data_IF_537441698268
#
_entry.id   IF_537441698268
#
_cell.length_a   1.000
_cell.length_b   1.000
_cell.length_c   1.000
_cell.angle_alpha   90.00
_cell.angle_beta   90.00
_cell.angle_gamma   90.00
#
_symmetry.space_group_name_H-M   'P 1'
#
loop_
_entity.id
_entity.type
_entity.pdbx_description
1 polymer ?
#
# COMPACT_ATOMS: atom_id res chain seq x y z
N UNK A 1 2.97 -1.42 -9.23
CA UNK A 1 3.68 -2.78 -9.25
C UNK A 1 4.18 -3.48 -10.33
N UNK A 2 2.97 -3.45 -11.69
CA UNK A 2 3.32 -3.95 -12.93
C UNK A 2 4.79 -3.10 -13.62
N UNK A 3 4.80 -1.78 -13.63
CA UNK A 3 5.33 -1.11 -13.76
C UNK A 3 6.48 -0.89 -13.35
N UNK A 4 6.79 -1.42 -11.91
CA UNK A 4 8.13 -1.72 -11.14
C UNK A 4 8.85 -3.08 -11.62
N UNK A 5 8.18 -4.04 -12.07
CA UNK A 5 8.23 -5.64 -12.49
C UNK A 5 8.96 -4.68 -13.78
N UNK A 6 8.49 -4.29 -14.89
CA UNK A 6 8.76 -3.86 -15.86
C UNK A 6 10.26 -3.22 -15.72
N UNK A 7 10.61 -1.94 -14.90
CA UNK A 7 11.47 -1.43 -14.86
C UNK A 7 12.62 -2.26 -14.05
N UNK A 8 12.34 -2.96 -13.56
CA UNK A 8 13.80 -3.91 -12.94
C UNK A 8 13.75 -4.86 -13.78
N UNK A 9 12.97 -5.60 -14.83
CA UNK A 9 13.56 -6.05 -15.80
C UNK A 9 14.61 -5.84 -16.46
N UNK A 10 13.85 -4.53 -17.01
CA UNK A 10 14.66 -3.50 -17.96
C UNK A 10 16.15 -3.26 -17.71
N UNK A 11 16.50 -3.17 -16.27
CA UNK A 11 17.77 -3.04 -15.89
C UNK A 11 18.56 -4.15 -15.79
N UNK A 12 17.80 -5.02 -15.39
CA UNK A 12 18.75 -6.40 -15.47
C UNK A 12 18.85 -6.42 -16.74
N UNK A 13 17.79 -6.87 -17.90
CA UNK A 13 18.44 -6.88 -19.08
C UNK A 13 19.45 -6.21 -19.67
N UNK A 14 19.30 -4.57 -19.51
CA UNK A 14 20.65 -3.78 -20.05
C UNK A 14 22.09 -4.37 -19.59
N UNK A 15 21.94 -4.67 -18.34
CA UNK A 15 23.15 -5.45 -17.63
C UNK A 15 23.85 -6.57 -18.47
N UNK A 16 22.23 -7.16 -18.26
CA UNK A 16 23.29 -8.62 -19.12
C UNK A 16 23.27 -7.98 -20.90
N UNK A 17 22.73 -6.98 -21.35
CA UNK A 17 23.35 -6.39 -22.44
C UNK A 17 24.46 -6.51 -22.34
N UNK A 18 25.06 -5.51 -21.76
CA UNK A 18 26.79 -5.29 -21.59
C UNK A 18 27.56 -6.74 -21.56
N UNK A 19 26.86 -7.07 -20.86
CA UNK A 19 28.10 -8.87 -20.43
C UNK A 19 28.04 -9.85 -21.73
N UNK A 20 26.89 -9.40 -22.69
CA UNK A 20 26.94 -10.61 -23.14
C UNK A 20 26.60 -9.98 -25.26
N UNK A 21 26.67 -8.85 -25.11
CA UNK A 21 25.93 -8.43 -26.26
C UNK A 21 24.55 -8.67 -26.76
N UNK A 22 23.76 -9.24 -26.16
CA UNK A 22 22.76 -9.63 -26.83
C UNK A 22 21.34 -9.05 -25.85
N UNK A 23 20.40 -8.29 -26.53
CA UNK A 23 19.05 -7.74 -25.83
C UNK A 23 17.96 -8.98 -25.47
N UNK A 24 17.17 -8.58 -24.78
CA UNK A 24 16.03 -9.40 -24.50
C UNK A 24 14.55 -8.92 -24.81
N UNK A 25 14.05 -9.61 -25.28
CA UNK A 25 11.97 -8.82 -25.46
C UNK A 25 11.84 -9.18 -23.34
N UNK A 26 10.68 -8.62 -23.42
CA UNK A 26 9.82 -8.66 -21.58
C UNK A 26 8.77 -8.14 -21.62
N UNK A 27 7.91 -9.43 -21.21
CA UNK A 27 6.78 -9.31 -20.97
C UNK A 27 6.29 -9.25 -19.76
N UNK A 28 5.17 -8.37 -19.16
CA UNK A 28 5.14 -8.63 -17.95
C UNK A 28 3.37 -8.40 -18.10
N UNK A 29 2.59 -8.48 -17.06
CA UNK A 29 0.90 -8.30 -17.17
C UNK A 29 0.42 -8.04 -15.84
N UNK A 30 -0.98 -7.64 -15.59
CA UNK A 30 -1.25 -6.82 -14.76
C UNK A 30 -1.60 -8.20 -13.69
N UNK A 31 -2.34 -8.92 -14.84
CA UNK A 31 -2.52 -10.98 -13.89
C UNK A 31 -1.87 -11.06 -13.47
N UNK A 32 -0.11 -10.86 -14.16
CA UNK A 32 0.82 -11.99 -13.38
C UNK A 32 1.38 -11.37 -12.18
N UNK A 33 1.39 -10.41 -12.29
CA UNK A 33 1.45 -9.37 -10.97
C UNK A 33 0.49 -9.30 -9.58
N UNK A 34 -1.03 -9.13 -10.51
CA UNK A 34 -1.97 -9.60 -8.98
C UNK A 34 -2.02 -11.24 -8.76
N UNK A 35 -1.78 -12.28 -9.44
CA UNK A 35 -1.00 -13.59 -9.03
C UNK A 35 0.24 -13.35 -7.93
N UNK A 36 1.09 -12.33 -8.10
CA UNK A 36 2.33 -12.34 -7.55
C UNK A 36 2.45 -11.52 -5.84
N UNK A 37 1.16 -10.77 -6.44
CA UNK A 37 0.88 -10.23 -4.89
C UNK A 37 -0.16 -10.90 -4.08
N UNK A 38 -0.60 -11.35 -4.86
CA UNK A 38 -1.76 -12.80 -4.09
C UNK A 38 -0.59 -13.76 -3.58
N UNK A 39 0.84 -14.17 -3.82
CA UNK A 39 1.56 -14.85 -3.18
C UNK A 39 1.20 -15.83 -1.74
N UNK A 40 1.44 -15.08 -1.13
CA UNK A 40 0.73 -15.88 0.83
C UNK A 40 -0.48 -16.29 0.25
N UNK A 41 -1.37 -16.17 -0.24
CA UNK A 41 -2.75 -16.64 -0.50
C UNK A 41 -2.69 -17.87 -1.62
N UNK A 42 -2.30 -17.79 -2.40
CA UNK A 42 -1.77 -18.70 -3.52
C UNK A 42 -0.94 -19.74 -2.80
N UNK A 43 -0.08 -19.54 -2.27
CA UNK A 43 0.68 -20.80 -1.57
C UNK A 43 0.03 -21.21 -0.89
N UNK A 44 -0.79 -20.92 -0.02
CA UNK A 44 -1.75 -21.49 0.96
C UNK A 44 -2.56 -22.11 0.19
N UNK A 45 -3.23 -21.61 -0.22
CA UNK A 45 -4.59 -22.74 -1.44
C UNK A 45 -3.53 -23.46 -1.63
N UNK A 46 -2.37 -23.83 -2.63
CA UNK A 46 -1.71 -24.79 -3.23
C UNK A 46 -1.19 -26.00 -2.13
N UNK A 47 -0.83 -25.55 -1.12
CA UNK A 47 -0.50 -26.18 0.07
C UNK A 47 -1.64 -27.14 0.40
N UNK A 48 -2.80 -26.69 0.48
CA UNK A 48 -3.79 -26.53 1.40
C UNK A 48 -4.99 -27.26 0.63
N UNK A 49 -5.53 -26.98 -0.40
CA UNK A 49 -6.41 -26.91 -1.15
C UNK A 49 -7.73 -25.88 -0.72
N UNK A 50 -7.14 -25.29 0.71
CA UNK A 50 -8.58 -24.49 0.90
C UNK A 50 -8.40 -23.25 0.55
N UNK A 51 -9.67 -22.46 0.14
CA UNK A 51 -9.47 -21.00 -0.30
C UNK A 51 -9.43 -20.36 1.31
N UNK A 52 -9.06 -19.16 1.42
CA UNK A 52 -9.25 -18.54 2.08
C UNK A 52 -10.71 -17.72 2.35
N UNK A 53 -11.95 -17.42 3.56
CA UNK A 53 -12.72 -16.90 3.45
C UNK A 53 -12.50 -15.52 3.37
N UNK A 54 -14.00 -14.44 3.83
CA UNK A 54 -13.87 -13.52 3.83
C UNK A 54 -13.48 -12.78 5.52
N UNK A 55 -12.30 -12.57 5.59
CA UNK A 55 -12.02 -12.30 7.36
C UNK A 55 -11.78 -10.79 7.43
N UNK A 56 -12.64 -9.44 6.85
CA UNK A 56 -12.33 -8.11 7.30
C UNK A 56 -10.94 -7.87 7.00
N UNK A 57 -10.47 -6.77 7.86
CA UNK A 57 -9.17 -6.89 8.82
C UNK A 57 -8.49 -8.06 8.93
N UNK A 58 -8.93 -9.20 9.18
CA UNK A 58 -7.95 -10.17 9.93
C UNK A 58 -7.00 -10.80 9.30
N UNK A 59 -6.28 -11.02 9.76
CA UNK A 59 -5.52 -12.15 9.61
C UNK A 59 -5.24 -13.18 9.82
N UNK A 60 -5.42 -14.37 8.41
CA UNK A 60 -5.96 -15.61 8.92
C UNK A 60 -5.07 -16.80 10.02
N UNK A 61 -4.07 -16.71 10.03
CA UNK A 61 -3.10 -17.37 10.65
C UNK A 61 -2.78 -16.67 12.26
N UNK A 62 -2.78 -15.71 12.78
CA UNK A 62 -2.22 -14.62 13.67
C UNK A 62 -3.50 -13.94 14.48
N UNK A 63 -4.00 -14.20 15.41
CA UNK A 63 -5.25 -13.81 16.25
C UNK A 63 -4.41 -13.40 17.58
N UNK A 64 -4.64 -12.21 17.80
CA UNK A 64 -5.16 -11.13 17.27
C UNK A 64 -4.33 -10.58 16.34
N UNK A 65 -4.49 -10.23 15.16
CA UNK A 65 -4.18 -9.55 14.17
C UNK A 65 -5.19 -8.81 13.40
N UNK A 66 -6.08 -7.75 13.78
CA UNK A 66 -6.53 -6.86 12.77
C UNK A 66 -7.28 -5.74 13.34
N UNK A 67 -7.82 -4.70 12.59
CA UNK A 67 -8.81 -3.73 13.32
C UNK A 67 -9.71 -3.66 13.90
N UNK A 68 -9.79 -2.46 15.32
CA UNK A 68 -10.98 -3.08 16.15
C UNK A 68 -11.50 -1.56 16.31
N UNK A 69 -12.53 -1.28 15.98
CA UNK A 69 -13.20 0.02 16.29
C UNK A 69 -13.12 0.62 17.41
N UNK A 70 -12.91 1.88 17.89
CA UNK A 70 -12.72 2.80 18.83
C UNK A 70 -13.82 3.73 19.15
N UNK A 71 -13.82 4.78 20.08
CA UNK A 71 -14.96 6.25 20.08
C UNK A 71 -14.47 6.80 19.25
N UNK A 72 -13.16 7.02 18.02
CA UNK A 72 -13.24 8.05 16.79
C UNK A 72 -12.63 7.61 16.21
N UNK A 73 -12.59 6.23 15.41
CA UNK A 73 -12.25 5.74 14.34
C UNK A 73 -11.96 4.25 14.77
N UNK A 74 -10.53 3.74 14.12
CA UNK A 74 -10.15 2.34 14.00
C UNK A 74 -8.56 2.37 14.56
N UNK A 75 -8.00 0.96 15.81
CA UNK A 75 -6.68 0.81 16.09
C UNK A 75 -6.76 -0.50 15.40
N UNK A 76 -5.37 -0.39 14.36
CA UNK A 76 -4.57 -1.74 13.94
C UNK A 76 -4.05 -2.35 15.10
N UNK A 77 -4.25 -3.63 15.36
CA UNK A 77 -3.61 -4.02 16.67
C UNK A 77 -2.84 -6.00 16.25
N UNK A 78 -1.66 -5.79 16.63
CA UNK A 78 -0.65 -7.30 16.05
C UNK A 78 -0.54 -7.96 17.12
N UNK A 79 -0.82 -9.06 18.03
CA UNK A 79 -0.06 -9.53 18.66
C UNK A 79 0.36 -10.84 18.53
N UNK A 80 1.23 -10.96 17.89
CA UNK A 80 1.59 -12.28 16.73
C UNK A 80 2.34 -13.21 17.41
N UNK A 81 2.45 -13.49 18.79
CA UNK A 81 2.54 -14.31 19.99
C UNK A 81 2.21 -14.08 21.41
N UNK A 82 2.23 -15.89 21.83
CA UNK A 82 1.35 -15.35 22.75
C UNK A 82 2.31 -14.54 23.99
N UNK A 83 3.49 -14.37 23.69
CA UNK A 83 3.71 -12.86 25.06
C UNK A 83 3.40 -11.76 24.41
N UNK A 84 3.11 -11.03 23.19
CA UNK A 84 2.39 -9.65 22.66
C UNK A 84 1.01 -9.98 23.17
N UNK A 85 0.41 -11.17 23.32
CA UNK A 85 -1.27 -11.85 23.37
C UNK A 85 -0.87 -11.27 25.03
N UNK A 86 -0.22 -11.27 25.61
CA UNK A 86 -0.79 -11.31 27.07
C UNK A 86 -0.32 -10.16 27.70
N UNK A 87 0.86 -8.73 27.08
CA UNK A 87 1.25 -7.98 26.95
C UNK A 87 0.12 -6.83 26.67
N UNK A 88 -0.78 -7.74 25.56
CA UNK A 88 -2.10 -7.06 24.87
C UNK A 88 -3.14 -6.54 26.17
N UNK A 89 -3.30 -8.25 26.70
CA UNK A 89 -4.62 -8.37 27.48
C UNK A 89 -4.13 -7.29 28.92
N UNK A 90 -2.95 -7.24 29.17
CA UNK A 90 -2.42 -6.68 30.51
C UNK A 90 -3.12 -5.35 29.96
N UNK A 91 -2.79 -4.52 28.86
CA UNK A 91 -2.86 -3.22 28.64
C UNK A 91 -4.08 -2.78 28.21
N UNK A 92 -5.13 -3.57 28.05
CA UNK A 92 -6.33 -3.02 28.19
C UNK A 92 -7.29 -3.77 29.14
N UNK A 93 -6.94 -4.23 30.36
CA UNK A 93 -7.28 -4.17 31.37
C UNK A 93 -8.04 -6.02 30.94
N UNK A 94 -7.99 -6.72 30.10
CA UNK A 94 -8.51 -8.12 30.29
C UNK A 94 -7.52 -9.21 30.90
N UNK A 95 -6.68 -9.33 31.79
CA UNK A 95 -5.52 -10.49 32.10
C UNK A 95 -6.19 -11.37 32.21
N UNK A 96 -6.86 -11.79 32.34
CA UNK A 96 -7.65 -13.59 32.55
C UNK A 96 -8.12 -14.40 31.00
N UNK A 97 -7.94 -13.17 29.91
CA UNK A 97 -7.91 -13.84 28.67
C UNK A 97 -6.95 -14.98 28.05
N UNK A 98 -5.50 -14.88 28.41
CA UNK A 98 -4.32 -15.74 28.34
C UNK A 98 -4.64 -17.05 29.06
N UNK A 99 -5.23 -17.02 30.13
CA UNK A 99 -5.56 -18.03 31.18
C UNK A 99 -6.69 -19.09 30.59
N UNK A 100 -7.49 -18.55 29.82
CA UNK A 100 -8.49 -19.17 29.25
C UNK A 100 -7.68 -20.27 27.97
N UNK A 101 -7.99 -21.41 28.50
CA UNK A 101 -7.69 -22.79 27.27
C UNK A 101 -8.72 -21.94 26.02
N UNK A 102 -9.31 -21.50 25.35
CA UNK A 102 -9.67 -21.13 24.38
C UNK A 102 -8.97 -20.28 23.73
N UNK A 103 -7.75 -19.06 24.15
CA UNK A 103 -7.00 -18.34 23.87
C UNK A 103 -5.36 -18.52 24.48
N UNK A 104 -5.25 -19.59 24.70
CA UNK A 104 -3.81 -19.83 25.99
C UNK A 104 -2.63 -19.48 24.60
N UNK A 105 -3.17 -20.36 23.36
CA UNK A 105 -1.95 -20.35 22.53
C UNK A 105 -2.62 -19.91 21.40
N UNK A 106 -1.62 -19.42 20.04
CA UNK A 106 -2.23 -19.17 18.87
C UNK A 106 -3.16 -20.01 18.23
N UNK A 107 -3.03 -21.09 17.79
CA UNK A 107 -4.00 -22.13 17.30
C UNK A 107 -5.51 -21.82 17.81
N UNK A 108 -5.49 -21.88 18.94
CA UNK A 108 -6.43 -22.09 20.08
C UNK A 108 -7.24 -20.95 20.15
N UNK A 109 -6.68 -19.34 19.37
CA UNK A 109 -7.20 -18.04 19.43
C UNK A 109 -7.65 -18.14 17.76
N UNK A 110 -6.95 -18.81 16.89
CA UNK A 110 -7.25 -19.26 15.36
C UNK A 110 -8.33 -19.51 15.38
N UNK A 111 -8.75 -21.05 16.25
CA UNK A 111 -10.09 -21.35 16.15
C UNK A 111 -11.42 -20.88 16.92
N UNK A 112 -11.15 -20.04 17.94
CA UNK A 112 -11.97 -19.18 18.70
C UNK A 112 -12.15 -17.73 18.67
N UNK A 113 -11.53 -17.19 16.90
CA UNK A 113 -11.51 -15.73 16.77
C UNK A 113 -12.59 -14.99 16.88
N UNK A 114 -13.82 -15.61 16.56
CA UNK A 114 -14.88 -14.79 16.64
C UNK A 114 -15.33 -14.16 18.30
N UNK A 115 -15.39 -15.30 19.21
CA UNK A 115 -15.33 -15.04 20.33
C UNK A 115 -14.47 -14.09 21.02
N UNK A 116 -13.46 -14.30 20.94
CA UNK A 116 -12.01 -13.24 21.13
C UNK A 116 -11.97 -12.19 20.41
N UNK A 117 -12.68 -12.03 18.84
CA UNK A 117 -13.09 -10.62 18.42
C UNK A 117 -13.95 -9.57 19.27
N UNK A 118 -14.94 -10.40 19.49
CA UNK A 118 -16.29 -9.80 20.01
C UNK A 118 -15.28 -8.86 21.16
N UNK A 119 -14.72 -10.11 22.16
CA UNK A 119 -14.36 -9.51 23.50
C UNK A 119 -13.49 -8.94 23.73
N UNK A 120 -12.28 -8.53 22.76
CA UNK A 120 -11.34 -7.34 22.39
C UNK A 120 -12.21 -5.68 21.58
N UNK A 121 -12.95 -6.03 21.06
CA UNK A 121 -13.91 -5.19 20.02
C UNK A 121 -14.79 -4.80 20.80
N UNK A 122 -15.61 -5.21 22.26
CA UNK A 122 -16.17 -4.58 23.14
C UNK A 122 -15.31 -3.45 24.07
N UNK A 123 -14.26 -3.98 24.05
CA UNK A 123 -13.24 -3.27 25.31
C UNK A 123 -12.75 -2.17 24.77
N UNK A 124 -11.77 -2.27 23.45
CA UNK A 124 -11.60 -1.19 21.81
C UNK A 124 -12.32 0.02 22.27
N UNK A 125 -13.63 -0.38 21.90
CA UNK A 125 -15.06 0.56 21.50
C UNK A 125 -14.86 1.51 22.68
N UNK A 126 -14.42 1.39 24.45
CA UNK A 126 -14.78 1.89 25.75
C UNK A 126 -13.95 3.56 25.32
N UNK A 127 -12.69 3.36 24.86
CA UNK A 127 -12.28 4.54 24.59
C UNK A 127 -11.46 5.44 23.15
N UNK A 128 -10.85 6.15 23.33
CA UNK A 128 -10.52 7.11 21.80
C UNK A 128 -9.40 6.33 21.31
N UNK A 129 -8.97 5.94 20.19
CA UNK A 129 -7.52 5.43 19.60
C UNK A 129 -6.52 6.06 20.20
N UNK A 130 -6.12 7.44 20.41
CA UNK A 130 -5.22 8.05 21.32
C UNK A 130 -4.74 7.03 22.46
N UNK A 131 -5.43 7.27 23.13
CA UNK A 131 -5.43 6.39 24.95
C UNK A 131 -5.00 4.83 24.47
N UNK A 132 -5.73 4.48 23.66
CA UNK A 132 -5.07 2.95 23.17
C UNK A 132 -3.93 3.19 22.68
N UNK A 133 -3.61 3.57 21.73
CA UNK A 133 -2.28 3.94 20.91
C UNK A 133 -1.05 4.04 22.16
N UNK A 134 -1.32 5.36 23.26
CA UNK A 134 -0.06 5.06 24.48
C UNK A 134 -0.50 4.40 25.59
N UNK A 135 -1.32 3.43 25.62
CA UNK A 135 -0.84 2.32 26.99
C UNK A 135 -0.40 0.91 26.40
N UNK A 136 -1.21 0.62 24.67
CA UNK A 136 -0.07 -0.31 23.68
C UNK A 136 0.87 0.38 23.56
N UNK A 137 1.76 1.16 22.87
CA UNK A 137 2.81 1.54 23.03
C UNK A 137 3.93 1.61 24.19
N UNK A 138 3.23 1.76 25.26
CA UNK A 138 3.39 1.62 26.61
C UNK A 138 4.08 0.28 26.83
N UNK A 139 3.14 -0.63 26.55
CA UNK A 139 3.10 -1.98 26.90
C UNK A 139 4.25 -2.85 25.63
N UNK A 140 4.61 -2.22 24.87
CA UNK A 140 5.44 -3.11 23.52
C UNK A 140 4.47 -3.61 22.62
N UNK A 141 3.17 -3.30 22.62
CA UNK A 141 2.64 -4.57 21.80
C UNK A 141 2.49 -3.38 20.40
N UNK A 142 2.56 -3.84 19.04
CA UNK A 142 2.43 -2.93 17.97
C UNK A 142 1.02 -2.92 17.64
N UNK A 143 0.82 -1.33 17.61
CA UNK A 143 0.01 -0.74 17.55
C UNK A 143 -0.63 0.13 16.59
N UNK A 144 -1.30 0.44 15.86
CA UNK A 144 -1.34 1.86 14.74
C UNK A 144 -2.82 2.43 14.57
N UNK A 145 -2.83 3.65 14.16
CA UNK A 145 -4.47 4.19 13.97
C UNK A 145 -4.75 3.61 12.41
N UNK A 146 -5.75 3.36 11.91
CA UNK A 146 -5.99 3.47 10.59
C UNK A 146 -6.76 5.16 9.90
N UNK A 147 -5.64 5.24 9.07
CA UNK A 147 -5.87 6.41 8.72
C UNK A 147 -6.34 6.66 7.55
N UNK A 148 -7.47 7.81 7.23
CA UNK A 148 -7.80 8.12 5.68
C UNK A 148 -6.35 8.87 4.76
N UNK A 149 -6.76 9.03 3.54
CA UNK A 149 -6.01 9.54 2.80
C UNK A 149 -4.99 11.07 3.49
N UNK A 150 -6.08 11.49 4.08
CA UNK A 150 -5.95 13.31 4.24
C UNK A 150 -4.82 13.17 5.71
N UNK A 151 -5.39 12.21 6.59
CA UNK A 151 -5.07 12.18 8.23
C UNK A 151 -3.10 11.17 7.57
N UNK A 152 -2.87 10.72 6.11
CA UNK A 152 -1.67 10.27 5.88
C UNK A 152 -0.97 11.11 5.14
N UNK A 153 -1.60 11.75 4.64
CA UNK A 153 -1.02 13.18 4.11
C UNK A 153 -0.47 14.28 5.13
N UNK A 154 -1.14 14.34 5.99
CA UNK A 154 -1.24 15.21 6.90
C UNK A 154 -0.11 14.82 8.43
N UNK A 155 0.67 13.53 8.21
CA UNK A 155 1.00 12.37 9.23
C UNK A 155 2.99 12.89 9.44
N UNK A 156 3.19 13.51 10.01
CA UNK A 156 4.04 14.39 10.56
C UNK A 156 5.73 13.47 9.75
N UNK A 157 5.51 12.27 9.49
CA UNK A 157 6.33 11.44 8.88
C UNK A 157 6.19 11.51 7.69
N UNK A 158 4.78 11.73 6.80
CA UNK A 158 5.38 12.04 5.75
C UNK A 158 5.11 13.51 5.10
N UNK A 159 6.36 14.28 5.92
CA UNK A 159 6.65 14.89 6.33
C UNK A 159 7.89 15.31 6.00
N UNK A 160 8.18 14.65 7.00
CA UNK A 160 9.63 14.40 7.08
C UNK A 160 10.37 13.19 5.91
N UNK A 161 9.36 12.66 5.42
CA UNK A 161 9.90 12.08 3.81
C UNK A 161 9.95 12.74 2.58
N UNK A 162 9.55 13.90 2.97
CA UNK A 162 9.01 15.14 1.77
C UNK A 162 8.51 13.73 0.31
N UNK A 163 7.56 13.30 1.15
CA UNK A 163 6.58 12.52 -0.50
C UNK A 163 5.65 12.97 -0.73
N UNK A 164 5.36 14.25 -0.61
CA UNK A 164 4.29 15.13 -1.20
C UNK A 164 4.97 16.35 -1.79
N UNK A 165 4.85 16.72 -3.10
CA UNK A 165 5.08 17.72 -4.10
C UNK A 165 4.35 18.93 -4.33
N UNK A 166 3.48 19.53 -3.70
CA UNK A 166 2.20 19.73 -3.82
C UNK A 166 2.36 21.12 -5.14
N UNK A 167 2.99 22.06 -5.32
CA UNK A 167 3.25 22.63 -6.34
C UNK A 167 3.61 21.50 -7.47
N UNK A 168 3.73 20.39 -7.66
CA UNK A 168 3.80 19.72 -8.83
C UNK A 168 2.57 19.32 -8.84
N UNK A 169 1.27 19.20 -7.63
CA UNK A 169 0.33 18.17 -7.55
C UNK A 169 0.67 16.69 -7.54
N UNK A 170 2.13 16.36 -7.29
CA UNK A 170 2.58 14.97 -7.58
C UNK A 170 2.85 14.14 -5.78
N UNK A 171 3.17 13.11 -6.21
CA UNK A 171 4.14 12.31 -5.26
C UNK A 171 5.36 12.10 -5.62
N UNK A 172 6.62 12.25 -4.48
CA UNK A 172 7.98 11.99 -4.67
C UNK A 172 7.76 10.21 -4.81
N UNK A 173 8.99 10.35 -5.28
CA UNK A 173 9.63 9.11 -5.59
C UNK A 173 9.94 8.57 -4.17
N UNK A 174 9.71 6.80 -3.83
CA UNK A 174 10.09 6.16 -3.27
C UNK A 174 11.12 5.64 -2.83
N UNK A 175 12.39 6.46 -3.85
CA UNK A 175 13.71 6.09 -3.15
C UNK A 175 14.80 7.25 -3.55
N UNK A 176 15.56 7.19 -2.95
CA UNK A 176 16.92 7.70 -2.21
C UNK A 176 18.17 7.53 -2.75
N UNK A 177 18.68 8.08 -3.62
CA UNK A 177 20.36 8.20 -3.66
C UNK A 177 20.86 8.80 -3.16
N UNK A 178 22.26 8.35 -2.15
CA UNK A 178 23.05 8.99 -1.36
C UNK A 178 22.51 10.39 -0.28
N UNK A 179 21.32 9.35 -0.02
CA UNK A 179 20.47 10.47 1.40
C UNK A 179 19.39 10.96 0.39
N UNK A 180 19.46 11.45 -0.72
CA UNK A 180 18.32 12.85 -1.33
C UNK A 180 17.80 11.69 -2.09
N UNK A 181 16.28 12.69 -1.68
CA UNK A 181 15.20 11.71 -2.27
C UNK A 181 14.73 12.41 -3.79
N UNK A 182 14.80 11.44 -5.04
CA UNK A 182 14.65 11.47 -6.33
C UNK A 182 13.43 12.13 -6.55
N UNK A 183 13.10 13.62 -6.63
CA UNK A 183 12.06 14.45 -7.24
C UNK A 183 11.95 15.16 -8.73
N UNK A 184 10.06 14.77 -9.14
CA UNK A 184 9.94 15.08 -10.08
C UNK A 184 10.46 16.42 -10.53
N UNK A 185 10.55 16.27 -11.71
CA UNK A 185 11.36 17.68 -12.38
C UNK A 185 10.18 18.55 -12.39
N UNK A 186 8.90 18.34 -13.09
CA UNK A 186 8.00 19.02 -14.04
C UNK A 186 6.90 18.28 -13.14
N UNK A 187 5.67 19.29 -13.64
CA UNK A 187 4.16 18.53 -13.27
C UNK A 187 4.03 18.45 -14.49
N UNK A 188 2.56 17.49 -14.13
CA UNK A 188 2.08 16.54 -15.49
C UNK A 188 1.90 17.50 -16.27
N UNK A 189 1.96 17.59 -17.86
CA UNK A 189 1.58 18.25 -18.81
C UNK A 189 -0.11 18.33 -18.75
N UNK A 190 -0.90 19.48 -19.56
CA UNK A 190 -2.31 19.37 -19.82
C UNK A 190 -2.46 18.46 -20.99
N UNK A 191 -3.63 17.78 -21.71
CA UNK A 191 -3.85 17.00 -22.17
C UNK A 191 -3.52 17.98 -23.18
N UNK A 192 -2.98 17.27 -24.49
CA UNK A 192 -2.54 18.35 -25.97
C UNK A 192 -1.66 19.39 -25.53
N UNK A 193 -1.08 19.41 -24.30
CA UNK A 193 0.34 20.48 -24.32
C UNK A 193 1.79 20.29 -25.00
N UNK A 194 1.91 19.27 -25.28
CA UNK A 194 3.27 19.04 -25.91
C UNK A 194 2.83 18.26 -27.75
N UNK A 195 1.26 18.23 -27.83
CA UNK A 195 1.43 17.88 -29.04
C UNK A 195 1.94 18.75 -30.03
N UNK A 196 1.87 19.51 -30.39
CA UNK A 196 2.51 20.60 -31.12
C UNK A 196 4.12 20.32 -31.43
N UNK A 197 4.79 20.47 -30.15
CA UNK A 197 6.01 20.36 -30.41
C UNK A 197 7.03 18.93 -31.03
N UNK A 198 5.52 17.48 -30.13
CA UNK A 198 6.26 16.43 -30.70
C UNK A 198 5.97 16.60 -31.98
N UNK A 199 4.69 16.88 -32.78
CA UNK A 199 4.56 16.48 -34.13
C UNK A 199 5.75 17.30 -34.67
N UNK A 200 5.91 18.28 -34.69
CA UNK A 200 6.90 19.13 -35.49
C UNK A 200 8.89 18.57 -35.14
N UNK A 201 8.97 17.95 -34.13
CA UNK A 201 9.74 16.68 -33.69
C UNK A 201 10.28 15.57 -34.63
N UNK A 202 8.90 15.08 -34.79
CA UNK A 202 8.35 13.80 -35.68
C UNK A 202 8.42 14.08 -37.29
N UNK A 203 8.62 15.23 -37.45
CA UNK A 203 9.09 15.73 -39.14
C UNK A 203 7.59 16.07 -39.64
N UNK A 204 6.56 16.58 -38.96
CA UNK A 204 5.36 17.25 -39.59
C UNK A 204 5.84 18.80 -39.87
N UNK A 205 5.01 19.11 -40.74
CA UNK A 205 5.49 20.95 -41.15
C UNK A 205 4.08 21.50 -40.21
N UNK A 206 4.14 22.68 -39.60
CA UNK A 206 3.26 23.53 -38.84
C UNK A 206 1.71 23.55 -39.73
N UNK A 207 2.10 23.55 -41.01
CA UNK A 207 0.20 23.44 -41.73
C UNK A 207 -0.34 21.86 -41.28
N UNK A 208 0.70 20.88 -41.43
CA UNK A 208 0.25 19.17 -41.66
C UNK A 208 -0.63 19.67 -40.06
N UNK A 209 0.13 20.11 -39.09
CA UNK A 209 0.05 19.78 -37.25
C UNK A 209 -1.64 20.60 -37.22
N UNK A 210 -1.93 22.16 -38.32
CA UNK A 210 -3.09 22.42 -38.08
C UNK A 210 -4.06 21.75 -38.92
N UNK A 211 -3.86 21.10 -39.73
CA UNK A 211 -4.74 20.20 -40.42
C UNK A 211 -5.60 19.12 -39.92
N UNK A 212 -4.25 18.63 -38.93
CA UNK A 212 -4.85 17.70 -37.62
C UNK A 212 -5.59 18.13 -36.86
N UNK A 213 -5.08 19.33 -35.98
CA UNK A 213 -6.20 19.62 -35.41
C UNK A 213 -7.51 20.54 -36.00
N UNK A 214 -7.59 20.39 -36.81
CA UNK A 214 -8.92 21.44 -37.51
C UNK A 214 -9.63 20.07 -37.76
N UNK A 215 -9.06 18.96 -38.31
CA UNK A 215 -9.75 17.94 -38.19
C UNK A 215 -10.18 17.03 -37.04
N UNK A 216 -10.37 17.13 -36.03
CA UNK A 216 -9.67 16.39 -34.61
C UNK A 216 -9.57 15.35 -34.49
N UNK A 217 -7.95 15.11 -35.34
CA UNK A 217 -7.36 14.04 -35.09
C UNK A 217 -6.72 13.89 -33.71
N UNK A 218 -5.86 15.10 -33.41
CA UNK A 218 -5.28 15.77 -32.71
C UNK A 218 -6.24 17.05 -31.79
N UNK A 219 -5.65 17.02 -30.50
CA UNK A 219 -5.73 18.26 -30.07
C UNK A 219 -4.80 18.94 -29.02
N UNK A 220 -4.07 20.63 -29.35
CA UNK A 220 -3.20 21.31 -28.69
C UNK A 220 -3.48 21.49 -26.92
N UNK A 221 -3.29 21.74 -26.22
CA UNK A 221 -3.63 21.95 -24.67
C UNK A 221 -4.46 23.03 -24.45
N UNK A 222 -5.37 24.07 -25.40
CA UNK A 222 -5.80 25.12 -25.44
C UNK A 222 -7.03 24.66 -25.85
N UNK A 223 -7.50 23.31 -26.53
CA UNK A 223 -8.81 22.87 -26.83
C UNK A 223 -9.84 22.86 -25.69
N UNK A 224 -11.32 22.90 -25.78
CA UNK A 224 -11.97 22.40 -24.32
C UNK A 224 -11.43 21.16 -24.59
N UNK A 225 -11.98 20.76 -23.31
CA UNK A 225 -11.56 19.46 -22.58
C UNK A 225 -13.56 18.52 -22.71
N UNK A 226 -13.24 17.65 -23.45
CA UNK A 226 -14.61 16.90 -24.11
C UNK A 226 -14.67 16.13 -22.31
#
# INVERSE_FOLDING_TARGET
MTGMWAALGIVAALGERERTGYGATLDTSLYETALGLMSYHLTGFVATGTSPGRLGTEFPLIVPYQAFATQEGHVMVAATNDRLFRLLCDAIDLPGLPDDARFATNPARVENRVELGEALGARFAEDATGAWLDRLGAAGVPAARVQDVAAAAAHPQTEAVAMLEPELRALGHALSVDGTRIRNRTRAPELGADTRELLLEAGYSSSEVDALVASGVTATGNGPAR
#
